data_IF_225691270672
#
_entry.id   IF_225691270672
#
_cell.length_a   1.000
_cell.length_b   1.000
_cell.length_c   1.000
_cell.angle_alpha   90.00
_cell.angle_beta   90.00
_cell.angle_gamma   90.00
#
_symmetry.space_group_name_H-M   'P 1'
#
loop_
_entity.id
_entity.type
_entity.pdbx_description
1 polymer ?
#
# COMPACT_ATOMS: atom_id res chain seq x y z
N UNK A 1 -6.01 -18.70 15.37
CA UNK A 1 -5.67 -17.35 14.60
C UNK A 1 -4.63 -16.65 14.17
N UNK A 2 -3.96 -16.63 13.04
CA UNK A 2 -2.82 -15.59 12.53
C UNK A 2 -2.80 -14.87 13.69
N UNK A 3 -1.54 -14.46 14.09
CA UNK A 3 -0.98 -12.87 14.76
C UNK A 3 -0.35 -12.41 13.62
N UNK A 4 -0.68 -11.28 13.06
CA UNK A 4 -0.11 -10.30 12.13
C UNK A 4 1.13 -10.02 12.55
N UNK A 5 2.78 -9.96 11.77
CA UNK A 5 3.61 -9.77 12.55
C UNK A 5 3.79 -8.22 12.29
N UNK A 6 4.42 -7.41 13.54
CA UNK A 6 4.60 -6.04 13.43
C UNK A 6 5.79 -5.79 13.18
N UNK A 7 5.87 -5.03 12.13
CA UNK A 7 7.61 -4.77 11.66
C UNK A 7 7.27 -2.96 11.26
N UNK A 8 8.44 -2.43 12.15
CA UNK A 8 8.39 -0.56 11.09
C UNK A 8 10.38 -0.99 10.44
N UNK A 9 9.41 0.27 9.66
CA UNK A 9 10.97 0.83 8.80
C UNK A 9 10.83 2.24 8.99
N UNK A 10 11.89 3.25 8.84
CA UNK A 10 11.95 4.57 9.13
C UNK A 10 12.63 5.08 8.08
N UNK A 11 12.55 6.42 7.28
CA UNK A 11 13.36 6.59 6.48
C UNK A 11 14.12 8.02 7.06
N UNK A 12 15.63 7.38 6.66
CA UNK A 12 16.58 8.38 7.69
C UNK A 12 17.93 8.41 6.82
N UNK A 13 18.34 9.86 7.16
CA UNK A 13 19.47 10.23 6.55
C UNK A 13 19.28 9.42 4.98
N UNK A 14 18.24 9.87 3.88
CA UNK A 14 18.37 9.83 2.89
C UNK A 14 18.03 8.25 2.45
N UNK A 15 17.75 7.22 3.19
CA UNK A 15 18.00 6.12 3.18
C UNK A 15 16.76 5.10 4.36
N UNK A 16 15.72 4.24 3.54
CA UNK A 16 14.94 3.42 4.36
C UNK A 16 15.83 2.47 5.19
N UNK A 17 15.91 2.40 6.46
CA UNK A 17 16.18 1.59 7.71
C UNK A 17 15.15 0.45 8.01
N UNK A 18 15.11 -0.59 7.96
CA UNK A 18 14.04 -1.35 9.11
C UNK A 18 14.86 -1.65 9.84
N UNK A 19 13.85 -1.49 10.63
CA UNK A 19 13.43 -1.84 12.47
C UNK A 19 12.90 -2.84 12.97
N UNK A 20 13.39 -4.51 12.95
CA UNK A 20 12.51 -5.61 13.64
C UNK A 20 13.86 -5.29 15.23
N UNK A 21 13.22 -5.88 16.21
CA UNK A 21 12.14 -7.17 16.67
C UNK A 21 11.58 -6.75 17.92
N UNK A 22 10.26 -7.38 18.16
CA UNK A 22 9.86 -7.74 19.39
C UNK A 22 9.63 -9.28 19.61
N UNK A 23 10.81 -9.51 20.07
CA UNK A 23 11.10 -11.06 20.01
C UNK A 23 10.87 -10.95 21.83
N UNK A 24 10.11 -12.05 22.16
CA UNK A 24 9.67 -12.16 23.42
C UNK A 24 10.97 -13.20 23.76
N UNK A 25 11.60 -13.55 23.46
CA UNK A 25 12.67 -13.97 23.54
C UNK A 25 14.12 -13.61 23.51
N UNK A 26 14.38 -12.78 23.94
CA UNK A 26 15.50 -11.46 23.78
C UNK A 26 16.41 -12.47 24.84
N UNK A 27 17.30 -13.45 24.61
CA UNK A 27 18.41 -13.93 25.12
C UNK A 27 19.56 -12.35 24.87
N UNK A 28 20.14 -11.57 25.95
CA UNK A 28 20.93 -10.59 25.46
C UNK A 28 21.90 -10.29 24.51
N UNK A 29 22.10 -9.38 23.41
CA UNK A 29 23.21 -9.86 22.62
C UNK A 29 23.17 -8.97 21.60
N UNK A 30 21.50 -8.95 20.77
CA UNK A 30 21.83 -8.32 19.36
C UNK A 30 20.63 -7.27 19.36
N UNK A 31 20.56 -5.90 20.23
CA UNK A 31 19.52 -5.27 19.92
C UNK A 31 20.14 -4.35 19.02
N UNK A 32 19.59 -4.52 17.61
CA UNK A 32 19.47 -2.83 16.80
C UNK A 32 18.86 -2.33 18.01
N UNK A 33 18.65 -1.55 19.32
CA UNK A 33 18.17 -0.91 20.00
C UNK A 33 18.53 0.50 18.85
N UNK A 34 17.39 1.12 18.20
CA UNK A 34 17.07 2.59 17.88
C UNK A 34 16.61 2.89 19.17
N UNK A 35 17.69 3.40 19.96
CA UNK A 35 17.35 4.40 21.64
C UNK A 35 15.80 4.83 21.30
N UNK A 36 14.89 3.91 22.17
CA UNK A 36 13.80 4.78 21.97
C UNK A 36 13.53 5.51 23.57
N UNK A 37 14.39 5.43 23.92
CA UNK A 37 14.83 6.72 25.44
C UNK A 37 14.68 8.00 25.10
N UNK A 38 14.83 8.95 23.97
CA UNK A 38 14.64 10.16 24.12
C UNK A 38 13.35 10.33 22.91
N UNK A 39 12.81 11.01 23.71
CA UNK A 39 11.72 11.97 22.85
C UNK A 39 11.45 11.60 21.22
N UNK A 40 11.82 11.06 20.41
CA UNK A 40 11.03 10.73 19.10
C UNK A 40 10.24 11.87 18.93
N UNK A 41 10.72 13.53 18.36
CA UNK A 41 9.81 14.11 18.14
C UNK A 41 9.16 13.93 16.91
N UNK A 42 8.01 13.63 16.39
CA UNK A 42 7.14 12.36 15.44
C UNK A 42 7.83 12.89 14.00
N UNK A 43 8.67 13.73 13.76
CA UNK A 43 9.16 14.39 12.31
C UNK A 43 10.38 14.15 12.19
N UNK A 44 11.25 13.90 13.73
CA UNK A 44 12.96 13.39 13.17
C UNK A 44 12.83 12.11 12.70
N UNK A 45 12.16 10.99 12.46
CA UNK A 45 11.96 9.53 12.02
C UNK A 45 10.78 9.14 11.84
N UNK A 46 10.01 9.19 10.30
CA UNK A 46 8.97 8.94 9.82
C UNK A 46 9.08 7.52 10.02
N UNK A 47 8.67 7.40 10.99
CA UNK A 47 8.21 5.43 10.95
C UNK A 47 6.79 5.23 10.34
N UNK A 48 6.97 4.17 9.83
CA UNK A 48 6.17 3.62 8.62
C UNK A 48 5.93 2.06 9.26
N UNK A 49 4.76 1.70 9.53
CA UNK A 49 4.30 0.31 9.75
C UNK A 49 4.23 -0.90 8.90
N UNK A 50 4.47 -2.27 9.37
CA UNK A 50 4.04 -3.14 7.99
C UNK A 50 2.74 -3.36 7.92
N UNK A 51 2.01 -3.62 6.71
CA UNK A 51 0.46 -3.40 6.73
C UNK A 51 0.16 -4.82 6.95
N UNK A 52 1.25 -6.17 6.92
CA UNK A 52 0.59 -7.74 6.81
C UNK A 52 0.50 -7.89 4.97
N UNK A 53 0.43 -7.47 4.55
CA UNK A 53 0.18 -7.43 3.07
C UNK A 53 1.81 -7.60 1.69
N UNK A 54 1.66 -8.11 1.16
CA UNK A 54 2.43 -8.20 -0.13
C UNK A 54 2.08 -7.83 -1.68
N UNK A 55 2.69 -7.26 -2.23
CA UNK A 55 2.54 -7.30 -3.20
C UNK A 55 2.68 -8.14 -4.41
N UNK A 56 2.32 -8.32 -5.66
CA UNK A 56 2.32 -9.20 -6.63
C UNK A 56 3.67 -9.91 -6.68
N UNK A 57 5.03 -9.17 -6.47
CA UNK A 57 6.31 -9.42 -6.44
C UNK A 57 7.11 -10.06 -5.51
N UNK A 58 5.67 -10.16 -3.61
CA UNK A 58 5.96 -10.43 -3.11
C UNK A 58 6.60 -9.85 -1.95
N UNK A 59 6.75 -8.49 -2.45
CA UNK A 59 7.64 -7.22 -2.01
C UNK A 59 6.22 -6.91 -0.69
N UNK A 60 7.21 -6.42 0.27
CA UNK A 60 5.96 -5.95 1.86
C UNK A 60 5.83 -4.70 1.51
N UNK A 61 4.64 -4.35 1.84
CA UNK A 61 4.05 -2.92 2.16
C UNK A 61 3.63 -2.24 3.23
N UNK A 62 4.42 -1.16 3.09
CA UNK A 62 4.04 -0.33 4.58
C UNK A 62 3.40 0.86 4.41
N UNK A 63 2.58 1.63 5.80
CA UNK A 63 2.41 3.29 5.50
C UNK A 63 3.52 4.19 4.48
N UNK A 64 3.14 4.82 3.61
CA UNK A 64 3.77 5.42 3.30
C UNK A 64 4.12 4.82 1.01
N UNK A 65 4.48 3.95 1.56
CA UNK A 65 4.39 3.00 0.37
C UNK A 65 3.16 3.57 -0.97
N UNK A 66 3.67 3.67 -2.20
CA UNK A 66 3.16 4.52 -3.17
C UNK A 66 2.96 3.12 -3.64
N UNK A 67 1.44 2.76 -4.11
CA UNK A 67 1.36 1.49 -5.10
C UNK A 67 0.69 2.33 -6.23
N UNK A 68 1.13 1.42 -7.57
CA UNK A 68 0.21 1.24 -8.98
C UNK A 68 -0.91 0.69 -8.69
N UNK A 69 -1.96 0.44 -8.85
CA UNK A 69 -3.61 -0.16 -8.59
C UNK A 69 -3.73 -0.37 -10.29
N UNK A 70 -4.20 -0.82 -10.69
CA UNK A 70 -5.50 -1.24 -11.84
C UNK A 70 -6.14 -2.67 -11.98
N UNK A 71 -7.23 -2.12 -13.27
CA UNK A 71 -8.17 -3.20 -12.90
C UNK A 71 -8.42 -3.38 -15.12
N UNK A 72 -8.31 -4.21 -15.60
CA UNK A 72 -8.28 -5.17 -16.88
C UNK A 72 -9.98 -4.95 -17.27
N UNK A 73 -9.92 -4.90 -18.67
CA UNK A 73 -11.07 -4.51 -19.08
C UNK A 73 -11.87 -5.78 -18.49
N UNK A 74 -13.35 -5.73 -18.08
CA UNK A 74 -14.11 -6.77 -18.21
C UNK A 74 -15.02 -7.07 -19.01
N UNK A 75 -15.95 -8.38 -19.42
CA UNK A 75 -16.48 -8.63 -20.05
C UNK A 75 -17.86 -9.13 -19.93
N UNK A 76 -18.70 -8.27 -19.77
CA UNK A 76 -19.96 -8.51 -18.81
C UNK A 76 -21.19 -9.21 -19.85
N UNK A 77 -22.25 -10.18 -19.38
CA UNK A 77 -22.88 -10.55 -20.08
C UNK A 77 -24.32 -9.05 -19.98
N UNK A 78 -24.28 -8.99 -21.41
CA UNK A 78 -25.37 -8.21 -21.19
C UNK A 78 -26.83 -8.70 -21.22
N UNK A 79 -27.70 -8.80 -19.96
CA UNK A 79 -28.89 -9.02 -19.20
C UNK A 79 -30.38 -8.33 -20.05
N UNK A 80 -29.83 -7.54 -21.42
CA UNK A 80 -31.09 -6.54 -21.92
C UNK A 80 -31.59 -6.78 -23.21
N UNK A 81 -30.71 -7.62 -23.81
CA UNK A 81 -30.60 -8.05 -25.01
C UNK A 81 -31.37 -9.55 -25.25
N UNK A 82 -32.85 -8.90 -25.43
CA UNK A 82 -33.98 -9.97 -25.58
C UNK A 82 -33.70 -10.80 -27.28
N UNK A 83 -34.10 -11.60 -26.86
CA UNK A 83 -34.33 -13.16 -27.72
C UNK A 83 -32.71 -13.40 -27.93
N UNK A 84 -32.27 -14.15 -27.05
CA UNK A 84 -31.29 -15.69 -27.50
C UNK A 84 -30.15 -15.40 -27.81
N UNK A 85 -29.38 -13.53 -28.43
CA UNK A 85 -27.98 -13.23 -28.61
C UNK A 85 -27.60 -13.60 -27.39
N UNK A 86 -26.05 -13.68 -27.41
CA UNK A 86 -25.19 -13.42 -25.96
C UNK A 86 -24.27 -12.34 -26.45
N UNK A 87 -24.80 -10.95 -26.18
CA UNK A 87 -23.61 -10.13 -26.13
C UNK A 87 -23.07 -9.86 -24.96
N UNK A 88 -22.02 -9.01 -25.20
CA UNK A 88 -20.82 -8.67 -23.99
C UNK A 88 -20.92 -6.56 -23.84
N UNK A 89 -21.47 -6.68 -22.38
CA UNK A 89 -21.08 -4.91 -22.64
C UNK A 89 -19.14 -4.88 -21.87
N UNK A 90 -18.40 -4.52 -22.19
CA UNK A 90 -16.89 -4.22 -21.56
C UNK A 90 -16.84 -2.93 -20.80
N UNK A 91 -16.73 -3.38 -19.84
CA UNK A 91 -16.78 -2.09 -19.01
C UNK A 91 -14.97 -1.64 -18.65
N UNK A 92 -14.53 -0.77 -18.81
CA UNK A 92 -12.76 -0.63 -18.98
C UNK A 92 -11.98 -0.16 -17.84
N UNK A 93 -10.94 -1.39 -18.05
CA UNK A 93 -10.49 -1.09 -17.08
C UNK A 93 -9.81 0.24 -17.03
N UNK A 94 -8.65 0.13 -15.63
CA UNK A 94 -8.09 1.79 -15.48
C UNK A 94 -6.79 1.37 -14.27
N UNK A 95 -5.82 2.04 -14.67
CA UNK A 95 -4.77 2.48 -14.24
C UNK A 95 -4.51 3.99 -13.24
N UNK A 96 -3.93 3.44 -11.99
CA UNK A 96 -3.63 5.13 -10.93
C UNK A 96 -2.69 5.01 -10.22
N UNK A 97 -2.56 5.35 -9.27
CA UNK A 97 -0.79 5.86 -8.23
C UNK A 97 -1.71 6.39 -7.28
N UNK A 98 -1.37 5.33 -6.00
CA UNK A 98 -2.15 6.08 -4.85
C UNK A 98 -0.70 5.59 -3.78
N UNK A 99 -1.20 6.53 -2.33
CA UNK A 99 -0.37 5.56 -1.10
C UNK A 99 -1.86 5.09 0.09
N UNK A 100 -0.36 4.25 0.81
CA UNK A 100 -1.45 3.92 1.88
C UNK A 100 -0.68 4.13 2.72
N UNK A 101 -2.18 4.78 3.50
CA UNK A 101 -1.81 5.34 4.94
C UNK A 101 -2.46 4.30 5.95
N UNK A 102 -2.88 4.37 7.26
CA UNK A 102 -3.56 4.04 7.95
C UNK A 102 -4.15 5.00 9.20
N UNK A 103 -6.06 4.94 8.77
CA UNK A 103 -6.90 5.65 9.45
C UNK A 103 -8.16 4.97 9.29
N UNK A 104 -8.38 5.41 10.94
CA UNK A 104 -10.13 4.32 11.46
C UNK A 104 -9.48 3.26 12.12
N UNK A 105 -8.67 2.91 12.32
CA UNK A 105 -7.84 1.84 12.77
C UNK A 105 -7.43 0.63 11.57
N UNK A 106 -7.74 0.74 10.39
CA UNK A 106 -7.32 0.44 9.03
C UNK A 106 -6.12 0.87 7.97
N UNK A 107 -5.78 -0.10 7.33
CA UNK A 107 -4.65 0.33 6.13
C UNK A 107 -5.67 1.09 5.21
N UNK A 108 -5.20 2.18 4.51
CA UNK A 108 -5.81 2.16 3.01
C UNK A 108 -5.27 2.54 2.16
N UNK A 109 -5.44 2.53 0.78
CA UNK A 109 -5.29 3.13 -0.39
C UNK A 109 -6.32 4.53 -0.67
N UNK A 110 -5.46 5.16 -1.21
CA UNK A 110 -5.84 6.66 -1.17
C UNK A 110 -4.98 7.10 -2.51
N UNK A 111 -6.19 7.52 -3.34
CA UNK A 111 -5.56 7.75 -4.86
C UNK A 111 -4.99 8.95 -5.12
N UNK A 112 -3.78 9.10 -5.63
CA UNK A 112 -2.90 10.48 -5.89
C UNK A 112 -3.30 11.17 -7.30
N UNK A 113 -3.33 10.10 -8.23
CA UNK A 113 -3.47 10.32 -9.82
C UNK A 113 -4.01 9.02 -10.74
N UNK A 114 -4.99 9.52 -11.81
CA UNK A 114 -5.11 8.31 -12.14
C UNK A 114 -4.28 8.40 -13.49
N UNK A 115 -3.75 6.99 -13.43
CA UNK A 115 -2.94 7.08 -15.48
C UNK A 115 -3.46 6.93 -16.48
N UNK A 116 -4.98 6.19 -16.57
CA UNK A 116 -5.91 5.48 -17.40
C UNK A 116 -7.12 5.48 -16.93
N UNK A 117 -8.11 5.49 -17.93
CA UNK A 117 -9.43 4.74 -17.55
C UNK A 117 -10.33 5.87 -16.59
N UNK A 118 -10.80 5.35 -15.71
CA UNK A 118 -11.97 6.28 -14.86
C UNK A 118 -10.67 7.16 -13.90
N UNK A 119 -11.54 8.39 -13.71
CA UNK A 119 -11.06 9.45 -13.13
C UNK A 119 -11.26 9.23 -12.00
N UNK A 120 -11.92 7.91 -11.46
CA UNK A 120 -12.58 8.17 -9.60
C UNK A 120 -11.27 8.56 -8.88
N UNK A 121 -11.39 8.80 -7.62
CA UNK A 121 -10.63 8.66 -6.62
C UNK A 121 -10.91 7.26 -5.47
N UNK A 122 -10.10 6.62 -5.93
CA UNK A 122 -10.09 5.43 -4.60
C UNK A 122 -9.97 5.99 -3.36
N UNK A 123 -10.54 5.67 -2.05
CA UNK A 123 -10.54 5.46 -0.78
C UNK A 123 -10.86 4.21 -0.16
N UNK A 124 -10.38 3.51 -0.12
CA UNK A 124 -10.65 2.13 -0.14
C UNK A 124 -9.80 1.18 0.99
N UNK A 125 -10.31 0.15 2.13
CA UNK A 125 -9.25 -0.65 2.84
C UNK A 125 -8.44 -1.64 1.78
N UNK A 126 -6.75 -1.42 1.68
CA UNK A 126 -6.08 -1.80 0.86
C UNK A 126 -6.13 -3.28 0.59
N UNK A 127 -7.38 -4.00 1.18
CA UNK A 127 -7.77 -5.95 1.02
C UNK A 127 -8.60 -5.93 0.50
N UNK A 128 -9.38 -4.70 0.03
CA UNK A 128 -10.43 -4.76 -1.30
C UNK A 128 -9.67 -5.04 -2.51
N UNK A 129 -8.38 -4.57 -2.46
CA UNK A 129 -8.21 -4.20 -3.89
C UNK A 129 -6.80 -5.41 -4.13
N UNK A 130 -7.06 -6.11 -5.78
CA UNK A 130 -6.53 -6.87 -5.69
C UNK A 130 -5.33 -7.01 -6.22
N UNK A 131 -5.04 -5.91 -7.68
CA UNK A 131 -3.74 -5.34 -8.29
C UNK A 131 -3.11 -4.47 -8.34
N UNK A 132 -2.28 -4.68 -7.63
CA UNK A 132 -1.24 -3.67 -6.91
C UNK A 132 0.15 -3.88 -6.82
N UNK A 133 1.09 -3.41 -7.32
CA UNK A 133 2.45 -3.18 -7.08
C UNK A 133 3.29 -1.75 -6.24
N UNK A 134 4.23 -2.25 -5.28
CA UNK A 134 4.55 -0.64 -4.65
C UNK A 134 5.62 -0.68 -6.23
N UNK A 135 5.81 0.92 -6.03
CA UNK A 135 6.35 1.47 -7.44
C UNK A 135 7.55 2.52 -6.43
N UNK A 136 7.33 2.96 -4.87
CA UNK A 136 8.06 3.66 -4.60
C UNK A 136 7.76 4.02 -2.96
N UNK A 137 8.09 4.77 -2.46
CA UNK A 137 7.35 5.33 -1.21
C UNK A 137 7.64 7.37 -1.22
N UNK A 138 6.71 7.68 -0.33
CA UNK A 138 6.43 9.34 -0.27
C UNK A 138 8.10 10.00 0.24
N UNK A 139 9.18 9.36 0.72
CA UNK A 139 10.02 9.96 1.18
C UNK A 139 11.77 10.27 -0.01
N UNK A 140 11.25 8.39 -0.83
CA UNK A 140 12.23 8.46 -1.87
C UNK A 140 12.08 8.90 -3.70
N UNK A 141 10.66 9.15 -3.40
CA UNK A 141 9.52 9.58 -4.74
C UNK A 141 8.61 10.91 -4.49
N UNK A 142 9.03 11.76 -4.18
CA UNK A 142 8.71 12.62 -4.18
C UNK A 142 8.07 13.48 -5.52
N UNK A 143 8.54 12.85 -6.04
CA UNK A 143 8.08 13.49 -7.91
C UNK A 143 6.80 12.80 -8.40
N UNK A 144 6.50 11.68 -7.52
CA UNK A 144 4.97 10.42 -8.01
C UNK A 144 4.33 11.38 -7.43
N UNK A 145 4.07 12.14 -6.09
CA UNK A 145 2.70 12.89 -5.21
C UNK A 145 3.04 14.61 -5.91
N UNK A 146 3.52 15.31 -6.50
CA UNK A 146 3.15 16.50 -6.69
C UNK A 146 3.36 17.20 -8.22
N UNK A 147 2.79 15.98 -8.98
CA UNK A 147 2.33 16.45 -10.10
C UNK A 147 1.14 16.93 -10.80
#
# INVERSE_FOLDING_TARGET
MNVREIKFRAWVENSLQRFMDYSPTLEAGHSSSVFLNETIEENQYPLMQYTGLKDRNGKEIYEGDILRVWQEDEYIPNRDSGGGIIDYDCEKGFSQIGKVGFKGGSFDYSTIKTLDGKHEEIHAPIDWINNYEVIGNIYENPELINS
#
